data_IF_754031265758
#
_entry.id   IF_754031265758
#
_cell.length_a   1.000
_cell.length_b   1.000
_cell.length_c   1.000
_cell.angle_alpha   90.00
_cell.angle_beta   90.00
_cell.angle_gamma   90.00
#
_symmetry.space_group_name_H-M   'P 1'
#
loop_
_entity.id
_entity.type
_entity.pdbx_description
1 polymer ?
#
# COMPACT_ATOMS: atom_id res chain seq x y z
N UNK A 1 -9.88 -0.74 -6.33
CA UNK A 1 -10.86 -1.19 -5.79
C UNK A 1 -12.13 -1.01 -6.66
N UNK A 2 -12.77 -2.31 -7.09
CA UNK A 2 -13.65 -2.42 -8.01
C UNK A 2 -14.99 -2.59 -7.50
N UNK A 3 -15.88 -1.95 -7.75
CA UNK A 3 -17.46 -2.16 -7.38
C UNK A 3 -17.93 -2.57 -8.73
N UNK A 4 -19.01 -3.73 -8.16
CA UNK A 4 -19.84 -4.55 -8.76
C UNK A 4 -21.52 -4.05 -8.28
N UNK A 5 -22.29 -4.18 -9.05
CA UNK A 5 -23.71 -4.00 -9.37
C UNK A 5 -24.51 -5.79 -9.11
N UNK A 6 -25.66 -5.51 -8.60
CA UNK A 6 -26.88 -6.82 -8.99
C UNK A 6 -27.82 -6.33 -9.31
N UNK A 7 -28.79 -7.07 -10.71
CA UNK A 7 -29.96 -6.55 -11.26
C UNK A 7 -30.29 -5.90 -9.84
N UNK A 8 -30.65 -7.12 -8.66
CA UNK A 8 -31.04 -6.64 -7.55
C UNK A 8 -30.87 -5.37 -6.43
N UNK A 9 -29.94 -4.55 -7.35
CA UNK A 9 -29.71 -3.35 -6.39
C UNK A 9 -28.00 -3.57 -5.36
N UNK A 10 -27.70 -5.16 -4.92
CA UNK A 10 -26.87 -5.04 -4.22
C UNK A 10 -25.66 -4.96 -4.74
N UNK A 11 -24.88 -4.72 -3.95
CA UNK A 11 -23.28 -4.08 -4.47
C UNK A 11 -22.06 -5.06 -3.70
N UNK A 12 -21.18 -5.11 -4.24
CA UNK A 12 -20.12 -6.42 -4.60
C UNK A 12 -18.65 -5.28 -4.45
N UNK A 13 -17.70 -5.48 -3.41
CA UNK A 13 -16.23 -5.12 -3.64
C UNK A 13 -15.24 -5.74 -4.28
N UNK A 14 -14.56 -6.03 -5.04
CA UNK A 14 -13.50 -6.74 -5.30
C UNK A 14 -11.66 -5.75 -4.87
N UNK A 15 -11.13 -6.22 -3.82
CA UNK A 15 -9.65 -5.32 -3.35
C UNK A 15 -8.93 -6.26 -3.58
N UNK A 16 -7.66 -6.07 -4.38
CA UNK A 16 -6.00 -6.25 -4.35
C UNK A 16 -5.26 -5.91 -3.26
N UNK A 17 -4.93 -6.50 -2.97
CA UNK A 17 -3.86 -6.56 -2.06
C UNK A 17 -2.18 -7.40 -2.24
N UNK A 18 -1.38 -5.95 -2.42
CA UNK A 18 -0.28 -6.87 -2.73
C UNK A 18 0.65 -7.14 -1.19
N UNK A 19 1.43 -8.43 -1.19
CA UNK A 19 1.53 -9.04 -0.07
C UNK A 19 2.63 -8.88 -0.13
N UNK A 20 3.67 -8.20 -0.85
CA UNK A 20 5.38 -8.33 -1.11
C UNK A 20 5.36 -7.10 -1.64
N UNK A 21 5.19 -6.04 -1.56
CA UNK A 21 5.49 -4.57 -2.45
C UNK A 21 7.07 -4.39 -1.87
N UNK A 22 7.66 -3.59 -3.37
CA UNK A 22 9.01 -3.59 -3.00
C UNK A 22 9.25 -2.52 -3.15
N UNK A 23 8.07 -1.32 -2.90
CA UNK A 23 8.12 0.22 -3.01
C UNK A 23 8.59 0.24 -1.74
N UNK A 24 9.26 1.16 -1.24
CA UNK A 24 9.70 1.40 0.03
C UNK A 24 9.48 3.11 0.95
N UNK A 25 8.49 3.13 1.84
CA UNK A 25 8.14 4.35 2.17
C UNK A 25 8.94 4.67 3.39
N UNK A 26 8.98 6.22 4.17
CA UNK A 26 9.14 6.34 5.05
C UNK A 26 8.61 7.31 6.59
N UNK A 27 8.97 7.11 7.67
CA UNK A 27 7.92 8.42 8.59
C UNK A 27 9.40 8.85 9.33
N UNK A 28 9.19 10.30 9.61
CA UNK A 28 10.04 10.86 9.89
C UNK A 28 9.17 11.85 11.23
N UNK A 29 10.16 12.64 12.21
CA UNK A 29 9.59 13.57 13.05
C UNK A 29 9.51 15.03 12.25
N UNK A 30 8.38 15.54 12.23
CA UNK A 30 7.98 17.21 11.54
C UNK A 30 8.70 17.68 12.41
N UNK A 31 8.92 17.64 13.87
CA UNK A 31 9.70 18.61 14.71
C UNK A 31 9.82 17.61 16.33
N UNK A 32 10.30 18.74 17.48
CA UNK A 32 10.66 17.87 18.41
C UNK A 32 9.21 18.12 19.48
N UNK A 33 8.28 18.91 18.89
CA UNK A 33 7.10 18.88 19.97
C UNK A 33 6.25 17.86 18.79
N UNK A 34 5.72 16.74 19.97
CA UNK A 34 4.84 15.77 20.39
C UNK A 34 3.89 15.95 19.27
N UNK A 35 3.05 16.84 19.27
CA UNK A 35 1.96 17.01 18.89
C UNK A 35 1.72 17.70 17.69
N UNK A 36 2.85 17.72 17.05
CA UNK A 36 3.06 17.90 15.29
C UNK A 36 2.95 16.61 14.90
N UNK A 37 2.20 16.44 14.04
CA UNK A 37 2.17 15.15 13.02
C UNK A 37 3.10 14.79 12.41
N UNK A 38 3.52 13.72 12.55
CA UNK A 38 4.72 12.89 11.60
C UNK A 38 4.93 13.30 9.83
N UNK A 39 6.16 13.48 9.52
CA UNK A 39 5.90 13.41 8.20
C UNK A 39 5.66 11.91 8.13
N UNK A 40 4.88 11.21 6.85
CA UNK A 40 4.57 10.32 6.50
C UNK A 40 4.60 9.75 4.88
N UNK A 41 5.11 9.40 4.18
CA UNK A 41 5.76 8.95 3.28
C UNK A 41 5.61 7.65 2.76
N UNK A 42 4.28 6.93 2.63
CA UNK A 42 4.33 5.66 2.31
C UNK A 42 5.05 5.42 0.24
N UNK A 43 4.98 6.26 -0.35
CA UNK A 43 5.62 5.80 -1.86
C UNK A 43 5.34 4.52 -2.35
N UNK A 44 3.54 4.48 -2.54
CA UNK A 44 3.19 3.36 -3.06
C UNK A 44 3.75 3.83 -4.86
N UNK A 45 3.68 1.99 -5.02
CA UNK A 45 3.54 2.02 -6.83
C UNK A 45 5.32 2.81 -7.75
N UNK A 46 6.27 2.83 -6.19
CA UNK A 46 7.34 3.61 -6.46
C UNK A 46 7.94 2.62 -7.63
N UNK A 47 8.23 1.32 -7.92
CA UNK A 47 8.38 0.41 -8.60
C UNK A 47 7.85 0.34 -9.77
N UNK A 48 8.58 -0.51 -10.96
CA UNK A 48 7.94 -0.59 -12.17
C UNK A 48 7.10 -2.21 -11.88
N UNK A 49 7.88 -2.77 -10.94
CA UNK A 49 7.46 -4.39 -10.50
C UNK A 49 6.03 -4.04 -9.60
N UNK A 50 5.80 -3.01 -8.40
CA UNK A 50 4.78 -2.96 -8.00
C UNK A 50 3.62 -2.45 -9.37
N UNK A 51 3.83 -1.40 -9.74
CA UNK A 51 2.67 -1.66 -11.00
C UNK A 51 2.07 -2.52 -11.84
N UNK A 52 3.13 -3.58 -12.38
CA UNK A 52 3.11 -4.36 -12.88
C UNK A 52 1.73 -5.26 -12.07
N UNK A 53 2.47 -5.68 -10.97
CA UNK A 53 1.19 -6.54 -10.04
C UNK A 53 0.38 -6.26 -9.63
N UNK A 54 0.25 -5.04 -9.30
CA UNK A 54 -1.13 -4.23 -8.91
C UNK A 54 -2.20 -4.26 -10.66
N UNK A 55 -1.53 -3.76 -11.81
CA UNK A 55 -2.40 -4.09 -12.88
C UNK A 55 -2.42 -5.50 -13.55
N UNK A 56 -1.48 -6.54 -13.48
CA UNK A 56 -2.41 -8.05 -13.23
C UNK A 56 -3.20 -8.78 -12.50
N UNK A 57 -3.77 -7.80 -11.17
CA UNK A 57 -4.15 -7.78 -10.17
C UNK A 57 -5.70 -7.45 -10.66
N UNK A 58 -5.58 -6.11 -11.16
CA UNK A 58 -7.03 -5.60 -11.53
C UNK A 58 -7.27 -6.02 -12.62
N UNK A 59 -6.38 -6.69 -14.09
CA UNK A 59 -6.90 -7.29 -14.88
C UNK A 59 -7.92 -8.66 -14.28
N UNK A 60 -7.85 -9.45 -13.98
CA UNK A 60 -8.26 -10.77 -13.05
C UNK A 60 -9.15 -10.30 -12.31
N UNK A 61 -9.40 -8.95 -11.38
CA UNK A 61 -10.48 -8.60 -11.09
C UNK A 61 -11.47 -8.47 -12.13
N UNK A 62 -11.25 -7.65 -13.54
CA UNK A 62 -12.41 -7.36 -14.54
C UNK A 62 -12.71 -8.99 -15.22
N UNK A 63 -11.59 -9.42 -15.44
CA UNK A 63 -11.97 -10.87 -15.77
C UNK A 63 -12.83 -11.49 -15.69
N UNK A 64 -13.16 -11.53 -14.04
CA UNK A 64 -13.80 -12.40 -13.14
C UNK A 64 -15.21 -11.46 -13.08
N UNK A 65 -15.15 -10.18 -13.29
CA UNK A 65 -16.70 -8.94 -12.94
C UNK A 65 -16.79 -9.10 -14.27
N UNK A 66 -16.45 -9.53 -15.47
CA UNK A 66 -16.60 -9.00 -16.77
C UNK A 66 -16.86 -10.27 -17.56
N UNK A 67 -16.97 -11.33 -16.87
CA UNK A 67 -17.02 -12.94 -17.47
C UNK A 67 -17.84 -13.11 -18.04
N UNK A 68 -18.31 -13.67 -18.99
CA UNK A 68 -19.68 -14.27 -19.64
C UNK A 68 -19.28 -15.84 -19.83
N UNK A 69 -18.55 -15.84 -18.82
CA UNK A 69 -18.05 -17.97 -19.23
C UNK A 69 -18.09 -18.48 -17.20
N UNK A 70 -18.74 -17.09 -16.41
CA UNK A 70 -18.95 -18.18 -15.15
C UNK A 70 -19.78 -17.47 -14.44
N UNK A 71 -20.41 -18.40 -13.62
CA UNK A 71 -21.85 -17.71 -13.23
C UNK A 71 -21.72 -16.99 -12.33
N UNK A 72 -21.10 -16.77 -11.88
CA UNK A 72 -20.40 -15.27 -11.40
C UNK A 72 -20.09 -14.11 -11.86
N UNK A 73 -19.75 -13.91 -12.83
CA UNK A 73 -19.81 -13.00 -13.96
C UNK A 73 -21.26 -12.74 -14.69
N UNK A 74 -21.72 -13.96 -15.25
CA UNK A 74 -23.04 -13.96 -15.40
C UNK A 74 -24.45 -13.94 -15.10
N UNK A 75 -24.24 -14.15 -13.87
CA UNK A 75 -25.89 -14.65 -13.58
C UNK A 75 -25.95 -13.47 -11.83
N UNK A 76 -24.76 -13.40 -11.40
CA UNK A 76 -24.53 -12.41 -9.92
C UNK A 76 -24.17 -11.42 -10.30
N UNK A 77 -22.56 -10.92 -10.89
CA UNK A 77 -22.46 -9.62 -11.37
C UNK A 77 -23.29 -9.04 -12.64
N UNK A 78 -23.44 -7.98 -12.19
CA UNK A 78 -23.73 -6.78 -13.46
C UNK A 78 -22.62 -6.29 -14.13
N UNK A 79 -21.24 -6.68 -14.39
CA UNK A 79 -19.79 -5.61 -14.25
C UNK A 79 -19.67 -5.04 -13.00
N UNK A 80 -18.86 -3.71 -13.90
CA UNK A 80 -18.04 -2.66 -12.71
C UNK A 80 -19.44 -1.64 -12.74
N UNK A 81 -20.05 -1.14 -11.05
CA UNK A 81 -21.05 -0.63 -11.16
C UNK A 81 -20.22 0.92 -11.08
N UNK A 82 -20.70 1.82 -12.25
CA UNK A 82 -20.15 3.04 -12.80
C UNK A 82 -20.24 4.14 -11.12
N UNK A 83 -18.95 4.38 -11.13
CA UNK A 83 -19.21 5.63 -10.04
C UNK A 83 -19.24 7.09 -10.67
N UNK A 84 -19.70 8.16 -10.48
CA UNK A 84 -20.13 8.99 -10.91
C UNK A 84 -18.30 9.63 -11.31
N UNK A 85 -17.60 9.48 -10.29
CA UNK A 85 -16.08 9.94 -10.62
C UNK A 85 -15.30 9.44 -11.26
N UNK A 86 -15.55 8.21 -11.64
CA UNK A 86 -14.77 7.70 -12.55
C UNK A 86 -15.43 7.88 -14.10
N UNK A 87 -14.36 7.63 -15.38
CA UNK A 87 -14.67 8.75 -16.70
C UNK A 87 -15.45 7.13 -17.21
N UNK A 88 -15.55 5.55 -16.96
CA UNK A 88 -15.87 4.90 -17.46
C UNK A 88 -15.71 3.46 -16.75
N UNK A 89 -16.40 2.19 -16.70
CA UNK A 89 -16.43 1.35 -16.31
C UNK A 89 -14.78 0.53 -16.66
N UNK A 90 -14.06 -0.61 -16.27
CA UNK A 90 -13.41 -1.25 -16.51
C UNK A 90 -14.27 -2.23 -17.51
N UNK A 91 -12.92 -2.40 -18.85
CA UNK A 91 -13.55 -3.43 -19.49
C UNK A 91 -12.38 -4.60 -19.53
N UNK A 92 -12.28 -5.69 -20.52
CA UNK A 92 -11.91 -6.43 -20.84
C UNK A 92 -10.53 -5.84 -21.37
N UNK A 93 -10.88 -4.95 -22.60
CA UNK A 93 -10.06 -4.14 -23.54
C UNK A 93 -9.29 -3.00 -23.23
N UNK A 94 -9.83 -2.41 -21.55
CA UNK A 94 -8.94 -1.68 -20.98
C UNK A 94 -7.79 -1.65 -21.11
N UNK A 95 -6.70 -0.50 -21.32
CA UNK A 95 -6.09 -0.09 -21.50
C UNK A 95 -5.00 0.07 -20.19
N UNK A 96 -3.40 -0.23 -20.51
CA UNK A 96 -2.60 -0.68 -19.27
C UNK A 96 -2.28 1.24 -18.72
N UNK A 97 -2.86 2.31 -19.28
CA UNK A 97 -2.54 3.40 -18.98
C UNK A 97 -3.77 3.66 -18.19
N UNK A 98 -4.83 3.87 -18.59
CA UNK A 98 -6.47 3.67 -18.02
C UNK A 98 -6.70 3.32 -16.54
N UNK A 99 -5.53 1.27 -16.58
CA UNK A 99 -5.66 0.44 -15.65
C UNK A 99 -4.90 1.23 -14.51
N UNK A 100 -3.44 1.65 -14.63
CA UNK A 100 -2.34 2.57 -13.87
C UNK A 100 -3.07 3.47 -13.70
N UNK A 101 -3.45 4.57 -14.21
CA UNK A 101 -4.14 5.86 -13.70
C UNK A 101 -5.10 5.47 -12.44
N UNK A 102 -6.48 4.51 -13.09
CA UNK A 102 -7.24 4.37 -11.72
C UNK A 102 -6.45 3.78 -10.41
N UNK A 103 -5.65 2.80 -10.80
CA UNK A 103 -4.87 1.71 -9.84
C UNK A 103 -3.76 3.04 -8.93
N UNK A 104 -3.49 4.29 -9.55
CA UNK A 104 -3.14 5.60 -8.92
C UNK A 104 -3.65 6.19 -8.50
N UNK A 105 -4.70 6.51 -8.53
CA UNK A 105 -5.81 7.27 -8.16
C UNK A 105 -6.62 6.67 -6.55
N UNK A 106 -6.46 4.92 -6.56
CA UNK A 106 -7.16 3.88 -5.68
C UNK A 106 -6.17 3.70 -4.95
N UNK A 107 -5.04 3.50 -4.61
CA UNK A 107 -4.17 3.04 -4.16
C UNK A 107 -4.10 3.38 -2.49
N UNK A 108 -4.57 2.53 -1.75
CA UNK A 108 -4.45 3.09 0.03
C UNK A 108 -3.65 2.12 0.40
N UNK A 109 -3.43 2.51 1.97
CA UNK A 109 -3.19 1.40 2.94
C UNK A 109 -4.18 0.28 3.34
N UNK A 110 -3.64 -0.83 3.11
CA UNK A 110 -4.88 -1.88 4.01
C UNK A 110 -4.52 -1.77 5.79
N UNK A 111 -4.06 -0.88 6.62
CA UNK A 111 -3.47 -1.00 7.77
C UNK A 111 -2.25 -1.83 8.17
N UNK A 112 -1.50 -2.20 7.58
CA UNK A 112 -0.65 -3.23 7.61
C UNK A 112 0.69 -2.82 7.43
N UNK A 113 1.23 -1.51 8.32
CA UNK A 113 2.46 -0.78 8.31
C UNK A 113 3.59 -1.55 8.72
N UNK A 114 4.68 -1.75 8.50
CA UNK A 114 5.63 -2.84 9.25
C UNK A 114 7.28 -1.90 8.65
N UNK A 115 8.09 -2.81 9.81
CA UNK A 115 9.86 -2.21 9.01
C UNK A 115 10.31 -1.04 9.28
N UNK A 116 9.72 -0.06 9.81
CA UNK A 116 10.34 1.40 10.29
C UNK A 116 11.46 0.43 11.42
N UNK A 117 10.85 -0.06 12.48
CA UNK A 117 12.09 -0.29 13.37
C UNK A 117 12.79 -2.00 12.74
N UNK A 118 13.14 -2.05 11.44
CA UNK A 118 13.82 -3.20 11.34
C UNK A 118 14.54 -4.05 12.17
N UNK A 119 14.96 -5.40 12.23
CA UNK A 119 15.52 -5.95 13.28
C UNK A 119 16.94 -5.99 11.63
N UNK A 120 18.04 -6.30 12.59
CA UNK A 120 19.43 -6.11 12.55
C UNK A 120 19.51 -4.87 11.53
N UNK A 121 19.03 -3.79 11.82
CA UNK A 121 19.34 -2.44 10.71
C UNK A 121 18.54 -1.24 12.40
N UNK A 122 17.67 -1.15 12.89
CA UNK A 122 17.46 -0.58 14.06
C UNK A 122 17.79 -1.41 15.58
N UNK A 123 17.10 -2.62 15.57
CA UNK A 123 17.29 -3.21 16.75
C UNK A 123 18.14 -5.04 16.54
N UNK A 124 18.68 -5.21 17.55
CA UNK A 124 19.62 -6.73 17.62
C UNK A 124 18.15 -7.58 17.73
N UNK A 125 18.74 -9.13 17.70
CA UNK A 125 17.78 -10.20 17.59
C UNK A 125 17.23 -10.15 19.46
N UNK A 126 17.66 -9.81 19.71
CA UNK A 126 16.96 -9.43 21.09
C UNK A 126 15.80 -8.43 21.44
N UNK A 127 15.67 -7.36 20.69
CA UNK A 127 14.74 -6.35 19.87
C UNK A 127 15.36 -5.01 20.76
N UNK A 128 16.77 -5.31 21.41
CA UNK A 128 17.13 -3.92 21.50
C UNK A 128 17.94 -3.33 21.16
N UNK A 129 17.91 -1.74 20.96
CA UNK A 129 18.19 -0.39 20.35
C UNK A 129 19.72 -0.88 20.09
N UNK A 130 20.51 -0.98 18.49
CA UNK A 130 21.33 -1.34 18.33
C UNK A 130 22.66 -0.04 18.99
N UNK A 131 21.76 1.70 18.54
CA UNK A 131 22.95 2.72 19.21
C UNK A 131 22.63 2.78 21.00
N UNK A 132 22.27 2.03 21.58
CA UNK A 132 21.88 2.20 23.34
C UNK A 132 22.66 1.16 23.80
N UNK A 133 23.22 0.27 23.27
CA UNK A 133 23.42 -0.95 23.23
C UNK A 133 25.22 -0.22 23.98
N UNK A 134 26.04 0.27 22.98
CA UNK A 134 26.87 1.01 23.46
C UNK A 134 26.93 2.24 24.16
N UNK A 135 25.33 2.85 24.82
CA UNK A 135 25.83 3.55 25.67
C UNK A 135 25.37 3.62 27.19
N UNK A 136 24.23 1.94 27.02
CA UNK A 136 24.56 1.19 28.70
C UNK A 136 25.58 0.21 29.38
N UNK A 137 26.76 0.38 28.05
CA UNK A 137 27.67 -0.19 28.91
C UNK A 137 28.84 0.86 29.32
N UNK A 138 28.39 1.47 28.62
CA UNK A 138 29.44 2.92 29.06
C UNK A 138 29.08 4.12 30.05
N UNK A 139 28.08 4.29 30.83
CA UNK A 139 27.90 5.70 31.57
C UNK A 139 28.72 6.00 32.67
N UNK A 140 28.91 7.43 32.07
CA UNK A 140 28.40 8.27 32.87
C UNK A 140 27.44 9.16 32.38
N UNK A 141 26.49 10.00 33.33
CA UNK A 141 25.64 10.67 33.14
C UNK A 141 25.62 11.88 32.77
N UNK A 142 25.97 12.18 30.83
CA UNK A 142 25.75 13.28 30.49
C UNK A 142 26.05 12.83 28.74
N UNK A 143 25.16 12.43 27.84
CA UNK A 143 25.29 12.86 26.29
C UNK A 143 23.87 12.50 25.78
N UNK A 144 23.45 13.48 25.71
CA UNK A 144 22.41 13.74 25.47
C UNK A 144 22.30 14.45 24.14
N UNK A 145 23.24 13.65 22.73
CA UNK A 145 23.07 14.60 21.30
C UNK A 145 23.55 13.10 20.71
N UNK A 146 23.31 12.76 19.90
CA UNK A 146 23.79 11.78 19.06
C UNK A 146 22.99 12.16 17.74
N UNK A 147 23.55 12.74 16.53
CA UNK A 147 23.08 13.06 15.61
C UNK A 147 23.92 12.01 14.83
N UNK A 148 23.34 11.17 14.33
CA UNK A 148 23.61 9.89 13.77
C UNK A 148 22.97 10.47 11.90
N UNK A 149 24.56 10.58 10.89
CA UNK A 149 24.01 10.56 9.48
C UNK A 149 23.57 9.16 9.31
N UNK A 150 21.87 9.75 8.91
CA UNK A 150 21.25 8.93 7.97
C UNK A 150 21.48 8.59 6.26
N UNK A 151 22.52 8.08 6.30
CA UNK A 151 23.06 7.61 4.95
C UNK A 151 22.59 6.34 4.58
N UNK A 152 21.01 6.04 3.75
CA UNK A 152 21.09 5.22 2.76
C UNK A 152 21.75 4.10 2.22
#
# INVERSE_FOLDING_TARGET
MLYTGSASGSRGGFSSISLSPISRGSITLASTYFHNAPLIDPNYLATAVDRCIYREGVRKEVAVVCSTGTLLGREILDGEAQLEELEKPYTASSTDEYIDARIRAAVRSVHHPMGTAAMRKVVDTNLRIRAFAACASSMPRSCLSLSLPISW
#
